data_IF_811912861660
#
_entry.id   IF_811912861660
#
_cell.length_a   1.000
_cell.length_b   1.000
_cell.length_c   1.000
_cell.angle_alpha   90.00
_cell.angle_beta   90.00
_cell.angle_gamma   90.00
#
_symmetry.space_group_name_H-M   'P 1'
#
loop_
_entity.id
_entity.type
_entity.pdbx_description
1 polymer ?
#
# COMPACT_ATOMS: atom_id res chain seq x y z
N UNK A 1 -19.53 -23.13 17.04
CA UNK A 1 -18.30 -21.91 18.17
C UNK A 1 -18.91 -22.19 19.78
N UNK A 2 -20.43 -22.36 19.61
CA UNK A 2 -21.19 -22.65 21.41
C UNK A 2 -20.43 -24.02 21.52
N UNK A 3 -19.79 -24.08 22.77
CA UNK A 3 -19.27 -24.76 23.39
C UNK A 3 -17.57 -25.08 23.69
N UNK A 4 -16.80 -24.04 23.14
CA UNK A 4 -15.13 -24.16 23.29
C UNK A 4 -14.88 -22.95 24.03
N UNK A 5 -14.10 -23.43 25.40
CA UNK A 5 -13.58 -22.37 25.92
C UNK A 5 -12.31 -21.42 25.55
N UNK A 6 -12.34 -20.34 25.50
CA UNK A 6 -11.26 -19.27 25.11
C UNK A 6 -9.92 -19.98 24.92
N UNK A 7 -9.53 -20.54 26.43
CA UNK A 7 -7.94 -21.06 27.00
C UNK A 7 -7.96 -22.53 25.87
N UNK A 8 -9.11 -23.05 24.99
CA UNK A 8 -8.96 -24.56 24.48
C UNK A 8 -8.65 -23.85 23.02
N UNK A 9 -8.95 -22.62 22.84
CA UNK A 9 -8.58 -22.05 21.40
C UNK A 9 -6.83 -22.13 21.10
N UNK A 10 -6.09 -23.12 19.90
CA UNK A 10 -4.98 -22.60 19.65
C UNK A 10 -4.87 -20.87 19.29
N UNK A 11 -3.78 -20.63 19.82
CA UNK A 11 -2.75 -19.38 19.51
C UNK A 11 -3.03 -18.79 18.07
N UNK A 12 -3.34 -17.65 17.71
CA UNK A 12 -3.32 -17.77 16.17
C UNK A 12 -1.74 -17.76 15.96
N UNK A 13 -1.03 -18.41 14.75
CA UNK A 13 -0.25 -18.27 14.48
C UNK A 13 0.32 -17.34 13.26
N UNK A 14 -0.55 -17.00 12.34
CA UNK A 14 -0.60 -16.44 10.83
C UNK A 14 -1.23 -14.97 11.54
N UNK A 15 -0.77 -14.08 10.28
CA UNK A 15 -1.41 -12.48 11.05
C UNK A 15 -3.19 -12.88 10.33
N UNK A 16 -4.09 -12.39 10.89
CA UNK A 16 -5.58 -12.51 10.12
C UNK A 16 -5.73 -12.24 9.02
N UNK A 17 -6.19 -12.77 8.31
CA UNK A 17 -7.21 -12.37 6.90
C UNK A 17 -7.69 -10.76 6.33
N UNK A 18 -8.23 -10.39 4.94
CA UNK A 18 -9.00 -9.28 5.44
C UNK A 18 -10.22 -9.79 5.65
N UNK A 19 -10.93 -10.91 5.81
CA UNK A 19 -12.18 -11.41 5.91
C UNK A 19 -12.30 -11.73 7.37
N UNK A 20 -11.16 -12.05 7.87
CA UNK A 20 -11.45 -12.99 9.22
C UNK A 20 -11.85 -11.49 9.93
N UNK A 21 -12.37 -12.69 11.28
CA UNK A 21 -12.94 -11.30 12.31
C UNK A 21 -12.31 -11.46 13.69
N UNK A 22 -12.06 -10.33 14.28
CA UNK A 22 -11.70 -10.73 15.61
C UNK A 22 -12.50 -10.57 16.98
N UNK A 23 -12.96 -11.10 17.99
CA UNK A 23 -13.95 -11.14 18.80
C UNK A 23 -12.67 -10.88 20.18
N UNK A 24 -13.42 -9.57 20.57
CA UNK A 24 -12.63 -9.50 22.05
C UNK A 24 -13.71 -9.81 22.56
N UNK A 25 -13.30 -10.60 23.72
CA UNK A 25 -14.15 -11.24 25.17
C UNK A 25 -13.72 -10.26 26.01
N UNK A 26 -14.35 -9.32 26.67
CA UNK A 26 -13.74 -8.36 27.93
C UNK A 26 -14.38 -9.35 29.39
N UNK A 27 -13.08 -9.76 29.62
CA UNK A 27 -13.63 -10.54 30.72
C UNK A 27 -14.18 -10.43 32.26
N UNK A 28 -14.56 -8.27 32.06
CA UNK A 28 -14.99 -7.66 32.91
C UNK A 28 -16.88 -7.06 32.49
N UNK A 29 -17.30 -7.14 31.38
CA UNK A 29 -18.18 -6.35 30.56
C UNK A 29 -19.30 -7.83 30.28
N UNK A 30 -20.47 -7.44 30.15
CA UNK A 30 -22.06 -8.45 30.10
C UNK A 30 -22.04 -8.07 28.60
N UNK A 31 -20.70 -7.63 27.61
CA UNK A 31 -21.02 -7.63 25.78
C UNK A 31 -19.67 -7.51 25.54
N UNK A 32 -19.33 -8.65 24.54
CA UNK A 32 -18.59 -8.64 23.52
C UNK A 32 -18.33 -7.97 22.11
N UNK A 33 -17.38 -7.40 22.12
CA UNK A 33 -17.54 -6.44 20.90
C UNK A 33 -16.47 -7.70 19.70
N UNK A 34 -16.96 -6.74 18.29
CA UNK A 34 -16.37 -7.98 16.89
C UNK A 34 -15.56 -6.42 16.82
N UNK A 35 -14.22 -6.61 16.40
CA UNK A 35 -13.43 -6.14 15.46
C UNK A 35 -13.24 -6.48 14.38
N UNK A 36 -13.47 -5.73 13.38
CA UNK A 36 -13.27 -6.05 11.93
C UNK A 36 -11.88 -5.87 11.72
N UNK A 37 -10.88 -6.65 11.02
CA UNK A 37 -9.45 -6.68 11.17
C UNK A 37 -9.32 -5.79 10.02
N UNK A 38 -9.93 -4.77 9.43
CA UNK A 38 -9.71 -4.01 8.40
C UNK A 38 -9.28 -2.34 9.45
N UNK A 39 -9.65 -2.47 10.52
CA UNK A 39 -9.48 -1.27 11.47
C UNK A 39 -7.59 -1.33 12.23
N UNK A 40 -7.29 -2.73 12.23
CA UNK A 40 -5.96 -3.13 12.49
C UNK A 40 -5.10 -2.70 11.50
N UNK A 41 -3.93 -2.68 11.88
CA UNK A 41 -2.50 -2.31 10.57
C UNK A 41 -2.53 -3.54 9.93
N UNK A 42 -2.92 -3.53 8.66
CA UNK A 42 -2.61 -4.75 7.73
C UNK A 42 -1.52 -4.42 6.94
N UNK A 43 -0.73 -5.52 6.52
CA UNK A 43 0.16 -5.39 5.44
C UNK A 43 0.14 -5.94 4.19
N UNK A 44 -0.26 -5.72 3.25
CA UNK A 44 -0.23 -6.19 1.85
C UNK A 44 0.69 -6.56 0.83
N UNK A 45 1.11 -7.83 0.03
CA UNK A 45 2.17 -7.78 -0.87
C UNK A 45 1.94 -7.82 -2.20
N UNK A 46 1.95 -7.29 -3.00
CA UNK A 46 1.72 -6.66 -4.82
C UNK A 46 2.41 -7.16 -5.37
N UNK A 47 2.54 -8.01 -6.13
CA UNK A 47 4.07 -7.97 -6.99
C UNK A 47 3.73 -7.76 -8.42
N UNK A 48 4.50 -7.03 -8.89
CA UNK A 48 4.23 -6.12 -10.39
C UNK A 48 5.54 -6.93 -11.15
N UNK A 49 5.47 -7.62 -12.52
CA UNK A 49 5.68 -8.01 -13.58
C UNK A 49 6.68 -6.83 -14.37
N UNK A 50 7.87 -6.96 -15.15
CA UNK A 50 8.30 -5.86 -16.35
C UNK A 50 6.87 -5.24 -17.03
N UNK A 51 6.11 -6.14 -17.16
CA UNK A 51 4.90 -5.43 -18.55
C UNK A 51 4.54 -4.26 -17.66
N UNK A 52 3.89 -4.94 -16.00
CA UNK A 52 3.03 -3.69 -15.26
C UNK A 52 3.93 -2.74 -14.63
N UNK A 53 5.28 -2.63 -14.93
CA UNK A 53 5.65 -1.61 -14.65
C UNK A 53 6.50 -0.97 -15.59
N UNK A 54 6.77 -1.18 -16.88
CA UNK A 54 6.62 0.02 -17.48
C UNK A 54 5.16 0.19 -18.44
N UNK A 55 3.82 -0.37 -17.45
CA UNK A 55 2.91 0.27 -18.15
C UNK A 55 2.53 1.33 -17.02
N UNK A 56 3.40 1.50 -15.96
CA UNK A 56 3.34 2.51 -14.88
C UNK A 56 3.43 3.68 -15.91
N UNK A 57 2.96 5.28 -15.64
CA UNK A 57 3.18 6.09 -15.76
C UNK A 57 2.16 7.00 -15.39
N UNK A 58 2.16 8.94 -15.37
CA UNK A 58 1.10 9.49 -15.67
C UNK A 58 0.57 9.97 -16.58
N UNK A 59 -1.04 9.46 -16.36
CA UNK A 59 -1.95 9.85 -17.15
C UNK A 59 -3.33 9.44 -17.85
N UNK A 60 -3.33 8.37 -16.08
CA UNK A 60 -5.43 8.31 -15.68
C UNK A 60 -5.80 7.15 -16.36
N UNK A 61 -5.38 6.63 -17.69
CA UNK A 61 -5.60 5.57 -17.96
C UNK A 61 -5.27 4.07 -17.17
N UNK A 62 -6.17 3.15 -17.63
CA UNK A 62 -6.10 1.56 -16.90
C UNK A 62 -4.95 1.25 -17.26
N UNK A 63 -4.18 0.88 -16.52
CA UNK A 63 -2.77 0.37 -16.87
C UNK A 63 -2.02 1.27 -16.77
N UNK A 64 -1.86 2.79 -16.36
CA UNK A 64 -0.79 3.64 -15.70
C UNK A 64 -0.32 3.29 -14.44
N UNK A 65 -0.95 3.24 -13.62
CA UNK A 65 -1.25 2.94 -12.31
C UNK A 65 -1.58 1.32 -11.81
N UNK A 66 -1.21 1.51 -10.63
CA UNK A 66 -1.32 -0.16 -9.37
C UNK A 66 -2.25 0.50 -8.82
N UNK A 67 -2.91 -0.10 -8.40
CA UNK A 67 -3.69 0.32 -7.31
C UNK A 67 -2.89 -0.40 -6.15
N UNK A 68 -2.99 -0.27 -4.82
CA UNK A 68 -1.83 -0.88 -3.74
C UNK A 68 -3.20 -1.30 -2.68
N UNK A 69 -4.43 -0.40 -2.35
CA UNK A 69 -5.63 -0.64 -1.80
C UNK A 69 -6.53 -0.12 -2.15
N UNK A 70 -7.56 -1.21 -2.16
CA UNK A 70 -8.89 -0.82 -2.41
C UNK A 70 -9.60 0.44 -2.09
N UNK A 71 -10.55 0.71 -2.56
CA UNK A 71 -11.37 1.81 -2.06
C UNK A 71 -12.44 1.10 -0.63
N UNK A 72 -12.29 2.27 0.46
CA UNK A 72 -12.74 1.07 1.28
C UNK A 72 -13.99 1.64 1.76
N UNK A 73 -14.77 2.52 1.31
CA UNK A 73 -15.97 2.64 1.44
C UNK A 73 -16.36 4.25 1.64
N UNK A 74 -17.36 5.07 1.69
CA UNK A 74 -17.49 6.49 2.08
C UNK A 74 -17.37 6.37 3.91
N UNK A 75 -17.21 7.44 4.09
CA UNK A 75 -17.14 7.55 5.74
C UNK A 75 -15.56 6.57 6.48
N UNK A 76 -14.68 6.55 5.37
CA UNK A 76 -13.36 5.78 5.67
C UNK A 76 -11.98 6.23 4.70
N UNK A 77 -10.98 6.03 4.85
CA UNK A 77 -9.88 6.50 4.31
C UNK A 77 -8.63 5.55 4.91
N UNK A 78 -8.18 5.31 3.92
CA UNK A 78 -6.60 4.42 3.61
C UNK A 78 -5.56 5.10 4.49
N UNK A 79 -4.69 4.93 5.79
CA UNK A 79 -3.62 5.46 6.01
C UNK A 79 -2.55 4.27 5.81
N UNK A 80 -1.47 4.80 4.68
CA UNK A 80 -0.33 4.24 4.36
C UNK A 80 0.51 4.81 5.94
N UNK A 81 0.82 3.57 6.36
CA UNK A 81 2.23 3.49 7.16
C UNK A 81 3.53 3.63 6.86
N UNK A 82 3.65 2.51 5.63
CA UNK A 82 4.92 2.52 5.29
C UNK A 82 4.35 1.50 3.86
N UNK A 83 5.33 1.88 3.01
CA UNK A 83 5.71 0.68 1.65
C UNK A 83 7.19 1.09 1.58
N UNK A 84 7.37 -0.89 1.26
CA UNK A 84 8.78 -1.02 0.60
C UNK A 84 8.33 -1.76 -0.33
N UNK A 85 9.55 -1.86 -1.38
CA UNK A 85 9.96 -1.61 -2.36
C UNK A 85 11.05 -2.70 -2.16
N UNK A 86 10.94 -4.05 -3.03
CA UNK A 86 12.04 -4.88 -3.23
C UNK A 86 12.22 -5.08 -5.03
N UNK A 87 12.79 -4.97 -5.73
CA UNK A 87 13.25 -4.31 -7.13
C UNK A 87 14.22 -5.91 -7.11
N UNK A 88 13.94 -6.80 -8.62
CA UNK A 88 14.59 -7.60 -8.91
C UNK A 88 14.95 -7.51 -10.62
N UNK A 89 16.03 -7.04 -10.76
CA UNK A 89 16.33 -7.14 -12.29
C UNK A 89 17.00 -8.14 -12.81
N UNK A 90 16.01 -8.23 -13.96
CA UNK A 90 16.06 -9.36 -15.68
C UNK A 90 16.93 -8.56 -16.87
N UNK A 91 18.22 -8.33 -16.71
CA UNK A 91 19.47 -8.45 -17.58
C UNK A 91 19.53 -7.08 -18.14
N UNK A 92 18.58 -5.71 -18.58
CA UNK A 92 19.12 -4.44 -19.13
C UNK A 92 18.48 -3.78 -17.51
N UNK A 93 19.80 -2.39 -17.21
CA UNK A 93 19.72 -1.37 -16.23
C UNK A 93 18.75 -0.44 -16.92
N UNK A 94 17.86 -0.24 -15.53
CA UNK A 94 16.85 0.65 -15.71
C UNK A 94 17.46 2.01 -15.46
N UNK A 95 17.01 3.24 -16.88
CA UNK A 95 18.04 4.29 -16.83
C UNK A 95 16.92 5.53 -17.30
N UNK A 96 16.01 4.87 -17.23
CA UNK A 96 14.78 6.10 -17.34
C UNK A 96 14.99 7.76 -16.44
N UNK A 97 14.98 7.05 -15.03
CA UNK A 97 15.46 8.76 -14.04
C UNK A 97 14.29 8.78 -14.24
N UNK A 98 12.61 8.04 -13.66
CA UNK A 98 11.57 8.45 -13.80
C UNK A 98 11.41 8.18 -11.86
N UNK A 99 10.41 9.31 -11.63
CA UNK A 99 9.78 9.43 -9.90
C UNK A 99 8.96 8.55 -10.28
N UNK A 100 8.56 7.84 -8.41
CA UNK A 100 7.43 6.79 -8.59
C UNK A 100 6.69 7.78 -7.43
N UNK A 101 5.56 7.77 -7.49
CA UNK A 101 4.53 8.85 -6.70
C UNK A 101 3.68 7.67 -5.70
N UNK A 102 3.66 7.93 -5.00
CA UNK A 102 1.70 7.19 -4.03
C UNK A 102 1.19 8.17 -3.88
N UNK A 103 -0.17 7.84 -3.49
CA UNK A 103 -1.03 8.68 -2.87
C UNK A 103 -2.30 8.12 -3.69
N UNK A 104 -3.25 9.00 -3.58
CA UNK A 104 -4.98 8.50 -3.93
C UNK A 104 -5.25 9.44 -5.18
N UNK A 105 -4.79 10.34 -5.72
CA UNK A 105 -5.08 10.88 -6.97
C UNK A 105 -3.84 10.15 -8.08
N UNK A 106 -4.06 9.59 -8.75
CA UNK A 106 -2.90 9.04 -9.70
C UNK A 106 -2.58 10.40 -10.88
N UNK A 107 -3.72 11.11 -11.12
CA UNK A 107 -3.91 12.50 -11.99
C UNK A 107 -2.82 13.75 -11.52
N UNK A 108 -1.93 13.35 -10.58
CA UNK A 108 -1.27 14.59 -9.87
C UNK A 108 0.24 13.65 -9.65
N UNK A 109 0.98 14.52 -9.99
CA UNK A 109 2.20 14.95 -9.99
C UNK A 109 2.81 15.87 -8.39
N UNK A 110 2.06 16.43 -8.37
CA UNK A 110 2.45 17.90 -7.28
C UNK A 110 1.63 17.57 -5.49
N UNK A 111 0.45 16.29 -5.30
CA UNK A 111 -0.07 16.18 -4.63
C UNK A 111 -0.05 14.92 -4.61
N UNK A 112 0.91 13.94 -3.44
CA UNK A 112 0.90 12.62 -3.16
C UNK A 112 1.47 12.68 -1.97
N UNK A 113 0.94 11.11 -1.11
CA UNK A 113 1.62 10.84 0.35
C UNK A 113 3.19 10.82 0.11
N UNK A 114 3.71 10.01 -0.66
CA UNK A 114 4.94 10.14 -1.09
C UNK A 114 5.58 9.92 -2.19
N UNK A 115 7.09 10.15 -2.51
CA UNK A 115 7.39 10.02 -3.27
C UNK A 115 9.00 9.64 -3.79
N UNK A 116 9.48 9.07 -4.70
CA UNK A 116 11.17 8.75 -4.54
C UNK A 116 11.41 9.20 -5.92
N UNK A 117 12.57 10.14 -6.07
CA UNK A 117 13.10 10.90 -7.00
C UNK A 117 14.12 10.40 -7.84
N UNK A 118 13.74 9.86 -9.25
CA UNK A 118 14.72 8.60 -9.94
C UNK A 118 15.00 7.36 -9.82
N UNK A 119 13.40 6.77 -9.14
CA UNK A 119 14.27 5.50 -8.65
C UNK A 119 13.82 4.40 -9.79
N UNK A 120 14.96 3.48 -9.07
CA UNK A 120 16.07 2.63 -10.00
C UNK A 120 17.02 2.85 -10.94
N UNK A 121 16.76 4.43 -11.17
CA UNK A 121 18.12 4.61 -12.48
C UNK A 121 19.60 4.16 -12.58
N UNK A 122 19.97 3.49 -11.06
CA UNK A 122 20.71 2.31 -11.81
C UNK A 122 20.53 0.95 -10.74
N UNK A 123 19.93 0.29 -11.41
CA UNK A 123 19.01 -1.36 -10.30
C UNK A 123 20.06 -2.22 -10.48
N UNK A 124 21.06 -2.64 -9.05
CA UNK A 124 21.44 -3.86 -9.17
C UNK A 124 19.75 -5.20 -8.92
N UNK A 125 20.27 -6.32 -8.58
CA UNK A 125 18.84 -7.00 -8.02
C UNK A 125 19.07 -7.29 -6.87
N UNK A 126 18.02 -6.87 -6.83
CA UNK A 126 17.50 -6.96 -5.00
C UNK A 126 17.83 -5.91 -4.15
N UNK A 127 17.37 -4.38 -4.89
CA UNK A 127 17.44 -3.26 -4.61
C UNK A 127 16.45 -2.89 -3.45
N UNK A 128 16.26 -3.00 -2.14
CA UNK A 128 14.87 -2.71 -1.57
C UNK A 128 15.05 -1.39 -1.21
N UNK A 129 13.75 -0.82 -1.48
CA UNK A 129 13.46 0.95 -0.91
C UNK A 129 12.56 0.89 -0.15
N UNK A 130 12.25 1.76 1.16
CA UNK A 130 10.94 1.95 2.51
C UNK A 130 10.77 3.20 2.16
N UNK A 131 9.54 3.36 1.96
CA UNK A 131 8.86 4.66 2.41
C UNK A 131 8.18 4.78 3.55
N UNK A 132 8.22 5.61 4.28
CA UNK A 132 7.66 5.26 5.72
C UNK A 132 6.77 6.66 5.82
N UNK A 133 6.00 6.80 7.20
CA UNK A 133 5.31 7.88 7.11
C UNK A 133 6.56 9.07 8.26
N UNK A 134 7.17 8.62 8.52
CA UNK A 134 8.14 9.13 9.53
C UNK A 134 8.92 9.97 9.12
N UNK A 135 8.87 11.07 8.16
CA UNK A 135 9.87 11.85 7.63
C UNK A 135 9.04 12.72 6.93
N UNK A 136 8.88 14.01 7.29
CA UNK A 136 8.15 15.01 6.96
C UNK A 136 8.07 15.17 5.51
N UNK A 137 6.21 15.07 5.20
CA UNK A 137 6.44 15.38 3.56
C UNK A 137 7.39 16.81 3.00
N UNK A 138 7.95 16.08 2.20
CA UNK A 138 8.88 16.61 1.11
C UNK A 138 7.94 17.55 0.43
N UNK A 139 7.68 18.43 0.69
CA UNK A 139 6.86 19.72 -0.19
C UNK A 139 4.97 19.50 -0.18
N UNK A 140 4.52 20.25 0.63
CA UNK A 140 3.10 20.98 -0.07
C UNK A 140 2.18 19.97 -0.65
N UNK A 141 1.45 18.94 0.64
CA UNK A 141 0.58 17.72 -0.19
C UNK A 141 -0.31 18.13 0.33
N UNK A 142 -1.53 18.87 -0.31
CA UNK A 142 -2.87 19.34 -0.32
C UNK A 142 -3.77 18.31 -1.24
N UNK A 143 -4.57 17.34 -1.18
CA UNK A 143 -5.20 17.00 -1.98
C UNK A 143 -6.90 17.75 -2.17
N UNK A 144 -6.77 18.30 -3.41
CA UNK A 144 -7.96 19.47 -3.39
C UNK A 144 -9.10 18.83 -3.42
N UNK A 145 -9.32 17.44 -3.36
CA UNK A 145 -10.45 16.81 -3.12
C UNK A 145 -10.27 15.83 -1.97
N UNK A 146 -11.23 15.30 -1.28
CA UNK A 146 -11.79 14.79 -0.42
C UNK A 146 -11.08 13.03 -0.51
N UNK A 147 -10.10 12.48 0.26
CA UNK A 147 -9.42 11.52 0.88
C UNK A 147 -10.45 10.17 1.46
N UNK A 148 -12.17 11.03 1.10
CA UNK A 148 -12.76 9.87 1.30
C UNK A 148 -13.14 9.01 0.47
N UNK A 149 -13.20 7.56 0.51
CA UNK A 149 -13.63 6.34 -0.31
C UNK A 149 -12.28 6.17 -1.47
N UNK A 150 -11.24 6.93 -1.11
CA UNK A 150 -10.14 7.04 -2.14
C UNK A 150 -9.36 5.86 -2.48
N UNK A 151 -9.44 4.89 -2.94
CA UNK A 151 -7.68 3.72 -3.26
C UNK A 151 -6.77 4.72 -3.12
N UNK A 152 -5.36 3.79 -2.27
CA UNK A 152 -4.21 3.98 -2.33
C UNK A 152 -3.59 3.25 -3.74
N UNK A 153 -2.89 4.31 -4.40
CA UNK A 153 -2.36 3.62 -5.60
C UNK A 153 -0.57 3.80 -5.77
N UNK A 154 0.27 3.22 -6.47
CA UNK A 154 1.68 3.92 -6.85
C UNK A 154 1.35 4.03 -8.55
N UNK A 155 2.18 4.91 -8.89
CA UNK A 155 2.23 5.94 -10.34
C UNK A 155 3.35 5.90 -10.70
N UNK A 156 4.14 6.58 -11.73
CA UNK A 156 5.60 7.29 -12.12
C UNK A 156 4.72 8.32 -12.94
N UNK A 157 6.19 8.85 -12.87
CA UNK A 157 6.16 10.51 -13.52
C UNK A 157 6.59 10.05 -15.20
N UNK A 158 6.17 8.69 -15.61
CA UNK A 158 6.86 8.92 -17.37
C UNK A 158 6.93 6.71 -17.04
N UNK A 159 7.29 6.55 -18.10
CA UNK A 159 7.78 4.99 -18.39
C UNK A 159 8.87 4.88 -17.92
N UNK A 160 9.18 3.48 -17.25
CA UNK A 160 10.17 2.84 -16.83
C UNK A 160 10.87 1.84 -18.18
N UNK A 161 12.19 2.11 -18.36
CA UNK A 161 12.43 1.15 -19.58
C UNK A 161 13.76 -0.10 -19.57
N UNK A 162 13.98 0.06 -18.07
CA UNK A 162 14.52 -1.66 -17.54
C UNK A 162 13.95 -2.60 -17.78
N UNK A 163 15.06 -4.01 -17.44
CA UNK A 163 14.32 -5.30 -17.86
C UNK A 163 14.02 -5.88 -15.97
N UNK A 164 12.51 -5.13 -15.40
CA UNK A 164 13.00 -5.36 -13.54
C UNK A 164 11.41 -6.21 -13.28
N UNK A 165 11.18 -6.78 -12.05
CA UNK A 165 9.70 -6.60 -11.51
C UNK A 165 10.83 -6.10 -10.34
N UNK A 166 9.20 -5.96 -9.33
CA UNK A 166 9.21 -5.72 -8.22
C UNK A 166 8.00 -6.10 -6.99
N UNK A 167 8.74 -6.58 -6.17
CA UNK A 167 7.19 -6.54 -4.84
C UNK A 167 6.92 -4.94 -3.78
N UNK A 168 5.69 -5.22 -3.87
CA UNK A 168 5.37 -3.40 -2.73
C UNK A 168 4.51 -4.27 -1.80
N UNK A 169 5.56 -4.25 -0.23
CA UNK A 169 4.67 -4.56 0.54
C UNK A 169 4.39 -3.27 1.21
N UNK A 170 2.80 -3.16 1.33
CA UNK A 170 2.11 -1.94 1.74
C UNK A 170 1.72 -2.81 3.46
N UNK A 171 2.55 -1.89 3.88
CA UNK A 171 1.40 -1.90 5.72
C UNK A 171 0.68 -0.48 5.93
N UNK A 172 -0.30 -0.43 6.42
CA UNK A 172 -1.78 0.41 6.37
C UNK A 172 -2.68 0.24 7.39
N UNK A 173 -3.58 1.22 7.54
CA UNK A 173 -4.92 0.79 8.31
C UNK A 173 -5.92 1.74 7.96
N UNK A 174 -7.18 1.16 8.10
CA UNK A 174 -8.37 2.03 7.45
C UNK A 174 -9.15 2.77 8.93
N UNK A 175 -8.99 4.39 8.62
CA UNK A 175 -9.74 5.53 9.68
C UNK A 175 -10.99 5.83 8.86
N UNK A 176 -12.22 5.86 10.28
CA UNK A 176 -13.43 6.79 9.86
C UNK A 176 -12.63 8.19 9.51
N UNK A 177 -13.69 8.65 8.56
CA UNK A 177 -13.53 10.13 8.77
C UNK A 177 -14.25 10.92 9.60
#
# INVERSE_FOLDING_TARGET
>A
MANQKVSDLTALAEPPASDDVLYVVDTSATASKKVQNKYLIQTDKISLNNTQITALGSGGTAGEFQVLVAAPGSGYMVVPITVTFISTGSGSTESSNVNLYIGYDVDQTSNYWAFWSRFNGTLASGNVKSLTSVGTPQTRTSNSATIDNLALSVWSSGTFNGGWSMDVYITYQIVKL
#
